data_IF_124479706127
#
_entry.id   IF_124479706127
#
_cell.length_a   1.000
_cell.length_b   1.000
_cell.length_c   1.000
_cell.angle_alpha   90.00
_cell.angle_beta   90.00
_cell.angle_gamma   90.00
#
_symmetry.space_group_name_H-M   'P 1'
#
loop_
_entity.id
_entity.type
_entity.pdbx_description
1 polymer ?
#
# COMPACT_ATOMS: atom_id res chain seq x y z
N UNK A 1 13.54 21.69 -27.53
CA UNK A 1 12.46 20.51 -28.31
C UNK A 1 13.20 19.50 -27.28
N UNK A 2 12.41 18.86 -26.36
CA UNK A 2 12.50 17.87 -25.89
C UNK A 2 11.95 16.68 -26.94
N UNK A 3 12.74 15.70 -27.45
CA UNK A 3 12.36 14.82 -27.92
C UNK A 3 11.47 13.68 -26.91
N UNK A 4 10.06 13.76 -26.53
CA UNK A 4 9.35 12.45 -25.96
C UNK A 4 9.32 10.99 -26.36
N UNK A 5 10.38 10.34 -26.29
CA UNK A 5 10.64 9.19 -26.49
C UNK A 5 9.34 8.39 -26.11
N UNK A 6 8.55 7.97 -26.77
CA UNK A 6 7.19 7.54 -26.32
C UNK A 6 7.79 6.26 -26.53
N UNK A 7 8.38 5.29 -25.61
CA UNK A 7 9.11 4.08 -24.91
C UNK A 7 8.21 2.91 -25.17
N UNK A 8 8.69 1.62 -26.10
CA UNK A 8 7.88 0.63 -26.06
C UNK A 8 8.32 -0.43 -24.62
N UNK A 9 7.70 -0.24 -23.64
CA UNK A 9 7.65 -0.99 -22.01
C UNK A 9 7.69 -1.95 -22.29
N UNK A 10 7.71 -2.79 -23.01
CA UNK A 10 8.20 -4.58 -23.44
C UNK A 10 9.61 -5.17 -23.38
N UNK A 11 10.64 -4.51 -24.07
CA UNK A 11 11.63 -4.92 -24.14
C UNK A 11 12.68 -4.56 -23.35
N UNK A 12 12.87 -3.50 -22.79
CA UNK A 12 14.05 -3.16 -22.10
C UNK A 12 13.83 -2.68 -20.51
N UNK A 13 12.55 -2.43 -19.74
CA UNK A 13 12.24 -2.50 -19.04
C UNK A 13 11.86 -4.43 -18.14
N UNK A 14 11.95 -5.28 -19.08
CA UNK A 14 11.75 -6.51 -18.26
C UNK A 14 12.58 -6.99 -18.16
N UNK A 15 13.68 -6.57 -18.24
CA UNK A 15 15.01 -7.30 -17.69
C UNK A 15 15.60 -6.11 -16.73
N UNK A 16 15.81 -5.54 -16.24
CA UNK A 16 16.12 -4.62 -14.81
C UNK A 16 15.50 -5.18 -13.65
N UNK A 17 14.15 -5.41 -13.70
CA UNK A 17 13.61 -5.80 -12.52
C UNK A 17 12.86 -6.86 -12.38
N UNK A 18 12.99 -8.27 -12.88
CA UNK A 18 12.54 -9.43 -12.81
C UNK A 18 13.14 -9.72 -11.89
N UNK A 19 13.70 -9.41 -10.95
CA UNK A 19 14.09 -10.16 -9.59
C UNK A 19 13.50 -9.25 -8.90
N UNK A 20 13.75 -7.91 -9.07
CA UNK A 20 12.43 -7.10 -7.79
C UNK A 20 10.60 -7.66 -8.41
N UNK A 21 10.44 -7.48 -9.43
CA UNK A 21 9.10 -8.38 -9.29
C UNK A 21 8.68 -9.46 -9.11
N UNK A 22 9.55 -10.24 -8.83
CA UNK A 22 9.31 -11.44 -8.26
C UNK A 22 8.91 -11.20 -6.54
N UNK A 23 10.15 -10.54 -6.07
CA UNK A 23 10.16 -9.96 -4.40
C UNK A 23 9.12 -9.42 -4.00
N UNK A 24 8.47 -8.39 -4.98
CA UNK A 24 7.38 -7.51 -4.44
C UNK A 24 6.14 -8.44 -3.98
N UNK A 25 5.93 -9.78 -4.99
CA UNK A 25 4.60 -10.93 -4.85
C UNK A 25 5.04 -11.42 -3.58
N UNK A 26 6.43 -12.15 -3.39
CA UNK A 26 6.90 -12.36 -2.43
C UNK A 26 6.46 -12.08 -0.65
N UNK A 27 6.62 -11.01 -0.95
CA UNK A 27 7.11 -10.08 0.78
C UNK A 27 5.16 -9.58 0.70
N UNK A 28 4.18 -9.23 -0.28
CA UNK A 28 2.91 -9.37 -0.08
C UNK A 28 2.28 -10.64 0.41
N UNK A 29 2.95 -11.53 -0.06
CA UNK A 29 2.15 -12.76 0.35
C UNK A 29 2.62 -13.47 2.05
N UNK A 30 3.99 -12.90 2.25
CA UNK A 30 4.09 -13.17 3.60
C UNK A 30 3.89 -11.91 4.55
N UNK A 31 3.34 -11.15 4.05
CA UNK A 31 2.60 -9.96 5.11
C UNK A 31 1.57 -10.79 5.56
N UNK A 32 0.58 -10.90 4.52
CA UNK A 32 -0.80 -11.62 4.64
C UNK A 32 -0.61 -12.76 5.61
N UNK A 33 0.50 -14.28 4.87
CA UNK A 33 0.02 -15.01 5.46
C UNK A 33 0.66 -15.45 6.72
N UNK A 34 1.51 -14.56 7.16
CA UNK A 34 2.19 -14.93 8.02
C UNK A 34 2.38 -13.46 9.18
N UNK A 35 2.73 -12.37 8.94
CA UNK A 35 3.02 -10.91 9.32
C UNK A 35 1.41 -10.92 9.72
N UNK A 36 0.61 -10.33 9.34
CA UNK A 36 -0.52 -10.02 9.87
C UNK A 36 -1.33 -10.80 10.94
N UNK A 37 -1.28 -12.48 10.86
CA UNK A 37 -1.81 -13.22 12.11
C UNK A 37 -0.58 -13.25 13.36
N UNK A 38 0.54 -12.71 12.97
CA UNK A 38 1.25 -12.35 14.24
C UNK A 38 1.09 -11.26 14.54
N UNK A 39 1.11 -10.06 14.22
CA UNK A 39 0.17 -8.77 14.88
C UNK A 39 -1.43 -8.74 15.35
N UNK A 40 -1.73 -9.46 15.02
CA UNK A 40 -3.19 -9.98 15.11
C UNK A 40 -4.24 -8.79 14.96
N UNK A 41 -3.57 -7.93 13.75
CA UNK A 41 -5.00 -6.83 13.13
C UNK A 41 -5.75 -7.15 12.16
N UNK A 42 -6.63 -6.94 12.38
CA UNK A 42 -8.06 -6.90 11.62
C UNK A 42 -7.99 -6.01 10.66
N UNK A 43 -6.88 -6.26 9.79
CA UNK A 43 -7.52 -5.78 8.11
C UNK A 43 -7.58 -6.58 7.71
N UNK A 44 -9.37 -6.10 7.26
CA UNK A 44 -9.96 -7.13 6.48
C UNK A 44 -9.91 -7.14 5.03
N UNK A 45 -9.10 -6.23 4.32
CA UNK A 45 -9.12 -6.56 3.02
C UNK A 45 -7.56 -6.41 3.06
N UNK A 46 -6.54 -6.70 3.94
CA UNK A 46 -5.12 -7.18 3.78
C UNK A 46 -4.61 -5.57 3.01
N UNK A 47 -5.27 -4.39 2.78
CA UNK A 47 -5.06 -3.31 2.46
C UNK A 47 -3.72 -2.58 2.71
N UNK A 48 -2.78 -2.87 3.51
CA UNK A 48 -1.94 -2.48 4.48
C UNK A 48 -0.66 -3.31 4.03
N UNK A 49 -1.00 -4.48 3.86
CA UNK A 49 -0.22 -5.46 4.02
C UNK A 49 0.08 -6.08 2.03
N UNK A 50 -0.66 -5.46 1.49
CA UNK A 50 -0.44 -5.86 0.09
C UNK A 50 -0.07 -4.42 -0.73
N UNK A 51 -0.57 -3.56 -0.28
CA UNK A 51 -0.64 -1.83 -0.45
C UNK A 51 0.85 -0.90 0.01
N UNK A 52 0.74 -1.29 1.55
CA UNK A 52 1.39 -0.43 2.54
C UNK A 52 3.19 -0.90 2.34
N UNK A 53 3.08 -2.39 2.80
CA UNK A 53 4.22 -2.99 3.11
C UNK A 53 4.96 -3.48 1.65
N UNK A 54 4.48 -3.53 0.45
CA UNK A 54 4.67 -3.62 -0.94
C UNK A 54 5.00 -2.19 -1.59
N UNK A 55 4.42 -1.36 -1.09
CA UNK A 55 5.29 -0.35 -1.42
C UNK A 55 6.66 0.62 -0.68
N UNK A 56 6.25 0.30 0.65
CA UNK A 56 7.52 0.55 0.51
C UNK A 56 8.83 0.01 0.69
N UNK A 57 8.71 -1.68 0.27
CA UNK A 57 9.48 -2.09 -0.19
C UNK A 57 9.71 -2.01 -1.68
N UNK A 58 8.71 -1.24 -2.66
CA UNK A 58 9.14 -0.60 -3.65
C UNK A 58 9.55 0.37 -4.04
N UNK A 59 9.36 1.39 -3.26
CA UNK A 59 10.20 2.91 -2.81
C UNK A 59 11.74 2.67 -2.58
N UNK A 60 12.11 1.57 -1.76
CA UNK A 60 13.52 0.94 -1.90
C UNK A 60 13.94 0.34 -3.08
N UNK A 61 13.29 -0.81 -3.41
CA UNK A 61 14.11 -1.23 -4.93
C UNK A 61 14.14 -0.37 -5.61
N UNK A 62 13.16 1.18 -6.01
CA UNK A 62 13.42 2.25 -6.58
C UNK A 62 14.81 2.87 -6.72
N UNK A 63 15.90 2.93 -5.63
CA UNK A 63 16.66 3.43 -5.28
C UNK A 63 17.98 2.18 -5.90
N UNK A 64 17.58 1.09 -5.74
CA UNK A 64 18.62 0.13 -5.97
C UNK A 64 18.77 -0.47 -7.50
N UNK A 65 17.53 -0.46 -8.30
CA UNK A 65 17.18 -1.11 -9.63
C UNK A 65 16.77 -0.45 -10.38
N UNK A 66 16.94 1.29 -9.89
CA UNK A 66 16.46 2.31 -11.40
C UNK A 66 16.93 2.18 -12.54
N UNK A 67 16.36 2.01 -13.47
CA UNK A 67 16.91 2.38 -15.05
C UNK A 67 18.08 3.37 -15.25
N UNK A 68 19.51 2.62 -15.78
CA UNK A 68 20.20 3.50 -16.20
C UNK A 68 19.55 4.80 -17.69
N UNK A 69 18.73 5.09 -17.92
CA UNK A 69 18.15 6.40 -18.51
C UNK A 69 16.93 6.89 -17.77
N UNK A 70 17.06 6.58 -16.78
CA UNK A 70 15.78 7.52 -15.64
C UNK A 70 16.97 8.05 -14.39
N UNK A 71 18.32 7.58 -14.45
CA UNK A 71 19.44 7.94 -13.76
C UNK A 71 19.83 9.66 -13.90
N UNK A 72 19.75 10.23 -13.10
CA UNK A 72 20.71 11.73 -13.06
C UNK A 72 21.92 11.51 -13.30
N UNK A 73 22.73 12.62 -14.08
CA UNK A 73 24.18 12.45 -14.02
C UNK A 73 25.04 12.26 -12.28
N UNK A 74 24.28 13.12 -11.90
CA UNK A 74 25.13 12.96 -10.14
C UNK A 74 24.56 11.72 -9.66
N UNK A 75 23.93 11.14 -10.07
CA UNK A 75 23.18 9.61 -9.76
C UNK A 75 24.27 9.21 -8.27
N UNK A 76 23.84 9.27 -7.25
CA UNK A 76 24.76 7.99 -5.84
C UNK A 76 23.62 6.98 -5.21
N UNK A 77 23.52 6.04 -5.28
CA UNK A 77 22.64 5.25 -5.05
C UNK A 77 22.56 5.39 -3.11
N UNK A 78 23.20 5.43 -3.00
CA UNK A 78 23.25 6.26 -1.26
C UNK A 78 22.71 7.41 -1.34
N UNK A 79 22.61 8.56 -1.65
CA UNK A 79 21.85 9.67 -1.56
C UNK A 79 20.41 9.14 -1.76
N UNK A 80 19.97 8.35 -2.95
CA UNK A 80 18.71 8.05 -3.63
C UNK A 80 18.61 7.40 -2.25
N UNK A 81 18.70 6.18 -1.59
CA UNK A 81 18.37 5.34 -0.73
C UNK A 81 17.90 6.36 0.47
N UNK A 82 18.55 7.21 0.87
CA UNK A 82 18.39 8.25 2.23
C UNK A 82 17.52 8.80 1.69
N UNK A 83 17.36 9.66 0.28
CA UNK A 83 16.23 10.27 -0.22
C UNK A 83 14.95 9.24 -0.25
N UNK A 84 14.76 8.17 -0.30
CA UNK A 84 13.17 7.38 -0.42
C UNK A 84 13.26 7.08 1.04
N UNK A 85 13.94 6.81 1.86
CA UNK A 85 13.80 6.61 3.11
C UNK A 85 13.23 7.69 4.02
N UNK A 86 13.70 8.85 3.50
CA UNK A 86 12.98 9.85 4.10
C UNK A 86 11.46 10.34 3.78
N UNK A 87 11.49 10.18 2.16
CA UNK A 87 9.84 9.92 1.87
C UNK A 87 9.01 8.90 1.95
N UNK A 88 9.45 7.68 2.97
CA UNK A 88 8.70 6.36 3.38
C UNK A 88 8.36 6.91 5.03
N UNK A 89 9.26 7.62 5.59
CA UNK A 89 9.31 8.00 6.72
C UNK A 89 7.72 9.08 7.03
N UNK A 90 8.69 10.23 5.99
CA UNK A 90 7.34 10.96 5.90
C UNK A 90 5.75 10.73 5.52
N UNK A 91 5.41 9.96 4.63
CA UNK A 91 4.36 9.13 4.19
C UNK A 91 3.99 8.64 5.52
N UNK A 92 4.64 7.14 5.81
CA UNK A 92 4.23 6.54 6.91
C UNK A 92 3.35 7.99 8.33
N UNK A 93 4.32 8.96 8.45
CA UNK A 93 3.64 10.00 9.45
C UNK A 93 2.62 10.41 9.13
N UNK A 94 2.94 11.07 8.12
CA UNK A 94 1.68 11.85 7.49
C UNK A 94 0.33 10.78 7.08
N UNK A 95 0.25 9.89 6.95
CA UNK A 95 -0.76 8.97 6.67
C UNK A 95 -1.23 8.59 8.03
N UNK A 96 -0.37 7.95 8.63
CA UNK A 96 -1.26 7.78 9.90
C UNK A 96 -1.56 8.72 10.82
N UNK A 97 -0.93 9.63 11.05
CA UNK A 97 -1.78 10.48 11.84
C UNK A 97 -2.60 11.26 11.03
N UNK A 98 -3.02 11.78 9.85
CA UNK A 98 -3.85 12.50 9.16
C UNK A 98 -4.84 11.85 8.98
N UNK A 99 -4.58 10.19 8.91
CA UNK A 99 -6.03 8.57 9.27
C UNK A 99 -6.74 9.21 10.22
N UNK A 100 -5.46 8.91 11.35
CA UNK A 100 -6.40 8.95 12.71
C UNK A 100 -6.92 10.32 12.99
N UNK A 101 -6.60 11.27 12.72
CA UNK A 101 -7.14 12.98 12.88
C UNK A 101 -8.67 12.37 12.39
N UNK A 102 -8.91 12.30 10.93
CA UNK A 102 -9.97 12.20 10.30
C UNK A 102 -11.35 11.10 10.95
N UNK A 103 -10.33 10.04 11.04
CA UNK A 103 -11.55 8.71 11.67
C UNK A 103 -11.85 9.27 13.13
N UNK A 104 -10.77 9.68 14.02
CA UNK A 104 -11.84 10.32 15.09
C UNK A 104 -13.13 11.63 15.35
N UNK A 105 -12.49 12.38 14.23
CA UNK A 105 -13.14 13.73 14.04
C UNK A 105 -15.00 13.05 13.23
N UNK A 106 -14.75 12.13 12.24
CA UNK A 106 -15.87 11.58 11.74
C UNK A 106 -16.76 10.82 12.58
N UNK A 107 -15.74 10.12 13.30
CA UNK A 107 -16.41 9.44 14.83
C UNK A 107 -17.33 9.87 15.43
N UNK A 108 -16.73 11.21 15.81
CA UNK A 108 -17.56 11.97 17.20
C UNK A 108 -18.97 12.57 16.28
N UNK A 109 -18.49 13.25 14.73
CA UNK A 109 -19.88 13.57 13.71
C UNK A 109 -20.65 12.27 13.55
N UNK A 110 -20.69 11.20 13.55
CA UNK A 110 -21.50 10.21 13.07
C UNK A 110 -21.95 9.35 14.22
N UNK A 111 -21.53 9.84 15.43
CA UNK A 111 -22.07 9.03 16.63
C UNK A 111 -21.40 7.54 17.08
N UNK A 112 -20.14 7.45 16.31
CA UNK A 112 -19.13 6.23 15.94
C UNK A 112 -18.79 5.86 15.32
N UNK A 113 -17.54 4.71 14.75
CA UNK A 113 -16.81 4.79 14.06
C UNK A 113 -17.02 2.86 13.41
N UNK A 114 -17.72 2.14 14.51
CA UNK A 114 -18.50 1.01 14.37
C UNK A 114 -19.41 0.83 14.59
N UNK A 115 -20.50 -0.06 13.82
CA UNK A 115 -22.03 -0.33 14.39
C UNK A 115 -21.64 -1.42 15.18
N UNK A 116 -22.64 -1.64 16.48
CA UNK A 116 -23.19 -2.53 17.93
C UNK A 116 -22.99 -3.64 16.81
N UNK A 117 -22.60 -4.73 18.33
CA UNK A 117 -22.43 -6.06 18.13
C UNK A 117 -23.78 -6.90 17.61
N UNK A 118 -24.70 -6.59 17.59
CA UNK A 118 -26.17 -7.19 17.20
C UNK A 118 -26.72 -6.93 15.68
N UNK A 119 -25.93 -5.85 15.22
CA UNK A 119 -25.75 -5.51 13.94
C UNK A 119 -24.83 -5.69 13.20
N UNK A 120 -23.63 -6.21 13.69
CA UNK A 120 -22.45 -6.89 13.34
C UNK A 120 -22.94 -8.31 13.12
N UNK A 121 -24.12 -8.94 14.08
CA UNK A 121 -23.89 -10.65 13.83
C UNK A 121 -24.59 -10.85 13.02
N UNK A 122 -26.05 -9.84 12.52
CA UNK A 122 -26.95 -9.76 11.53
C UNK A 122 -26.60 -9.15 10.06
N UNK A 123 -25.16 -8.47 10.16
CA UNK A 123 -24.88 -8.19 9.02
C UNK A 123 -25.48 -6.51 8.01
N UNK A 124 -24.39 -5.77 7.87
CA UNK A 124 -25.17 -4.62 7.23
C UNK A 124 -26.27 -4.50 6.55
N UNK A 125 -25.73 -5.56 5.45
CA UNK A 125 -26.74 -5.30 4.01
C UNK A 125 -28.91 -5.68 4.59
N UNK A 126 -28.26 -6.47 5.74
CA UNK A 126 -29.92 -6.72 6.06
C UNK A 126 -30.49 -5.43 7.21
N UNK A 127 -29.52 -5.11 8.14
CA UNK A 127 -29.87 -4.51 9.10
C UNK A 127 -29.48 -2.76 8.66
N UNK A 128 -29.04 -2.39 7.83
CA UNK A 128 -29.05 -0.96 7.17
C UNK A 128 -29.85 -0.55 5.94
N UNK A 129 -29.53 -1.96 4.93
CA UNK A 129 -30.26 -1.56 3.54
C UNK A 129 -31.43 -2.41 3.31
N UNK A 130 -31.65 -3.12 4.79
CA UNK A 130 -33.18 -4.01 4.38
C UNK A 130 -33.04 -5.40 2.96
N UNK A 131 -31.64 -5.56 2.58
CA UNK A 131 -31.62 -6.28 1.52
C UNK A 131 -30.89 -7.93 1.90
N UNK A 132 -31.09 -8.45 1.59
CA UNK A 132 -30.23 -9.82 1.42
C UNK A 132 -29.56 -10.77 0.32
N UNK A 133 -28.48 -10.53 0.59
CA UNK A 133 -27.68 -10.84 -0.76
C UNK A 133 -27.69 -12.48 -1.13
N UNK A 134 -28.12 -12.97 -0.43
CA UNK A 134 -28.45 -14.51 -0.21
C UNK A 134 -29.85 -14.79 0.27
N UNK A 135 -30.89 -15.52 -0.63
CA UNK A 135 -32.04 -16.00 0.15
C UNK A 135 -31.73 -17.86 0.21
N UNK A 136 -30.73 -17.95 0.94
CA UNK A 136 -30.86 -19.77 1.14
C UNK A 136 -31.75 -20.19 2.02
#
# INVERSE_FOLDING_TARGET
MYEVKIFNATNDTLAYCCSCRRSTRTIGFIGVAKLKKLFKVDDSLDAFWVHGLVGIWGSIATAIFIAPYLMADDYSMGAQLIAQLKAIGLTIVYSGIMTAVLFFVASIITGGGRVDEETEQIGLDEKIHGEKALNL
#
